data_IF_477208401644
#
_entry.id   IF_477208401644
#
_cell.length_a   1.000
_cell.length_b   1.000
_cell.length_c   1.000
_cell.angle_alpha   90.00
_cell.angle_beta   90.00
_cell.angle_gamma   90.00
#
_symmetry.space_group_name_H-M   'P 1'
#
loop_
_entity.id
_entity.type
_entity.pdbx_description
1 polymer ?
#
# COMPACT_ATOMS: atom_id res chain seq x y z
N UNK A 1 -5.81 7.62 12.30
CA UNK A 1 -5.35 8.38 13.09
C UNK A 1 -3.75 7.69 13.62
N UNK A 2 -2.70 8.50 13.48
CA UNK A 2 -1.84 8.36 14.39
C UNK A 2 -1.15 9.75 14.66
N UNK A 3 0.22 9.29 15.61
CA UNK A 3 0.64 10.60 16.30
C UNK A 3 1.82 11.43 15.47
N UNK A 4 1.69 10.67 14.06
CA UNK A 4 3.00 10.99 13.44
C UNK A 4 2.64 12.42 12.46
N UNK A 5 3.35 13.39 12.79
CA UNK A 5 3.71 14.53 11.45
C UNK A 5 4.87 14.74 10.84
N UNK A 6 4.58 15.62 9.51
CA UNK A 6 5.40 16.17 8.68
C UNK A 6 5.05 16.19 7.31
N UNK A 7 5.89 16.29 6.58
CA UNK A 7 5.75 16.62 4.98
C UNK A 7 5.41 15.04 4.21
N UNK A 8 5.53 14.13 5.18
CA UNK A 8 4.84 12.66 4.43
C UNK A 8 4.45 11.87 5.46
N UNK A 9 4.09 12.37 6.82
CA UNK A 9 2.93 11.95 7.35
C UNK A 9 2.36 13.14 7.78
N UNK A 10 1.06 12.88 8.50
CA UNK A 10 -0.26 13.57 8.86
C UNK A 10 -1.39 12.81 10.31
N UNK A 11 -1.49 13.56 11.27
CA UNK A 11 -2.18 12.82 12.05
C UNK A 11 -3.81 12.26 11.68
N UNK A 12 -3.86 12.55 10.60
CA UNK A 12 -5.35 11.95 9.98
C UNK A 12 -4.73 11.73 8.85
N UNK A 13 -5.06 10.17 8.40
CA UNK A 13 -4.69 9.96 6.92
C UNK A 13 -6.05 8.81 6.88
N UNK A 14 -6.52 8.73 5.20
CA UNK A 14 -7.41 7.57 5.07
C UNK A 14 -6.77 6.57 4.45
N UNK A 15 -7.57 5.14 4.64
CA UNK A 15 -6.90 4.31 4.73
C UNK A 15 -7.81 3.14 4.02
N UNK A 16 -7.40 1.86 3.05
CA UNK A 16 -8.30 1.43 2.58
C UNK A 16 -7.81 -0.18 3.03
N UNK A 17 -8.48 -0.74 3.24
CA UNK A 17 -8.08 -2.24 3.90
C UNK A 17 -9.42 -3.19 3.34
N UNK A 18 -8.56 -4.15 2.16
CA UNK A 18 -9.11 -5.50 1.61
C UNK A 18 -9.40 -6.97 2.47
N UNK A 19 -10.10 -7.50 2.91
CA UNK A 19 -10.21 -8.86 3.28
C UNK A 19 -10.74 -9.89 2.34
N UNK A 20 -10.43 -10.96 2.12
CA UNK A 20 -10.81 -11.54 1.25
C UNK A 20 -10.98 -13.29 2.44
N UNK A 21 -12.01 -13.86 2.80
CA UNK A 21 -11.77 -15.07 3.13
C UNK A 21 -12.59 -16.10 2.53
N UNK A 22 -12.17 -17.48 2.16
CA UNK A 22 -13.14 -18.15 1.18
C UNK A 22 -12.20 -19.63 1.66
N UNK A 23 -12.66 -20.96 1.01
CA UNK A 23 -11.84 -21.86 1.31
C UNK A 23 -11.10 -22.51 0.51
N UNK A 24 -10.97 -21.95 -0.51
CA UNK A 24 -9.51 -21.98 -1.49
C UNK A 24 -8.41 -21.36 -2.00
N UNK A 25 -8.70 -19.88 -1.12
CA UNK A 25 -7.89 -18.75 -1.04
C UNK A 25 -6.47 -19.03 -0.96
N UNK A 26 -5.57 -18.52 -1.78
CA UNK A 26 -3.46 -18.91 -2.15
C UNK A 26 -3.11 -17.78 -1.80
N UNK A 27 -1.82 -17.33 -1.56
CA UNK A 27 -0.71 -16.81 -1.60
C UNK A 27 -0.84 -16.44 -2.94
N UNK A 28 -1.19 -17.07 -4.21
CA UNK A 28 -1.15 -16.65 -5.38
C UNK A 28 -2.36 -15.82 -5.28
N UNK A 29 -3.46 -16.06 -4.93
CA UNK A 29 -4.82 -14.94 -5.36
C UNK A 29 -4.44 -13.55 -4.81
N UNK A 30 -4.12 -13.91 -3.27
CA UNK A 30 -2.97 -12.15 -3.17
C UNK A 30 -2.19 -12.04 -4.10
N UNK A 31 -1.14 -12.28 -4.34
CA UNK A 31 -0.32 -11.75 -5.76
C UNK A 31 -1.33 -11.33 -6.70
N UNK A 32 -2.16 -11.94 -7.34
CA UNK A 32 -2.78 -12.00 -8.68
C UNK A 32 -3.80 -10.28 -8.59
N UNK A 33 -4.73 -10.46 -6.68
CA UNK A 33 -5.14 -9.33 -6.57
C UNK A 33 -4.08 -8.06 -6.20
N UNK A 34 -3.25 -7.80 -5.88
CA UNK A 34 -2.56 -6.83 -5.80
C UNK A 34 -1.60 -6.31 -6.76
N UNK A 35 -1.55 -7.27 -8.18
CA UNK A 35 -0.75 -7.33 -9.15
C UNK A 35 -1.77 -6.30 -9.88
N UNK A 36 -3.22 -6.64 -9.86
CA UNK A 36 -4.17 -6.06 -10.69
C UNK A 36 -4.57 -4.65 -10.51
N UNK A 37 -4.61 -4.32 -8.74
CA UNK A 37 -4.85 -3.43 -8.05
C UNK A 37 -3.79 -2.23 -8.91
N UNK A 38 -2.32 -2.63 -8.52
CA UNK A 38 -1.13 -2.36 -8.83
C UNK A 38 -1.25 -1.33 -9.77
N UNK A 39 -1.35 -2.23 -11.44
CA UNK A 39 -1.62 -2.10 -13.18
C UNK A 39 -2.91 -1.52 -13.15
N UNK A 40 -4.07 -1.41 -12.53
CA UNK A 40 -5.08 -0.37 -12.32
C UNK A 40 -4.90 0.55 -11.75
N UNK A 41 -4.09 1.14 -11.06
CA UNK A 41 -3.52 2.68 -10.70
C UNK A 41 -2.55 2.81 -10.96
N UNK A 42 -1.81 1.93 -11.41
CA UNK A 42 -0.18 2.78 -11.74
C UNK A 42 0.49 2.97 -13.11
N UNK A 43 -0.54 1.63 -14.40
CA UNK A 43 -0.55 1.40 -15.41
C UNK A 43 0.15 0.02 -15.59
N UNK A 44 0.61 -0.48 -16.47
CA UNK A 44 0.96 -1.89 -16.79
C UNK A 44 2.23 -1.84 -16.84
N UNK A 45 2.85 -0.78 -17.60
CA UNK A 45 4.37 -0.32 -17.86
C UNK A 45 5.13 -0.29 -16.39
N UNK A 46 4.45 0.22 -14.93
CA UNK A 46 4.79 0.48 -13.93
C UNK A 46 5.72 -0.63 -13.18
N UNK A 47 6.67 -1.09 -12.72
CA UNK A 47 7.63 -1.87 -12.14
C UNK A 47 6.84 -2.08 -10.51
N UNK A 48 6.58 -3.39 -10.04
CA UNK A 48 5.88 -3.76 -8.82
C UNK A 48 6.82 -5.05 -8.56
N UNK A 49 7.01 -4.65 -6.95
CA UNK A 49 7.68 -6.24 -6.71
C UNK A 49 7.20 -6.38 -4.93
N UNK A 50 7.17 -7.65 -4.80
CA UNK A 50 6.46 -8.17 -3.38
C UNK A 50 7.84 -8.41 -2.90
N UNK A 51 7.74 -7.92 -1.29
CA UNK A 51 9.46 -8.08 -0.70
C UNK A 51 7.98 -9.11 1.33
N UNK A 52 9.05 -10.09 1.56
CA UNK A 52 8.77 -10.38 2.51
C UNK A 52 8.70 -9.47 4.07
N UNK A 53 7.85 -9.31 5.13
CA UNK A 53 7.71 -8.45 6.36
C UNK A 53 6.85 -9.18 7.39
N UNK A 54 6.62 -8.42 7.88
CA UNK A 54 6.26 -8.93 9.27
C UNK A 54 5.17 -7.78 9.79
N UNK A 55 3.33 -8.66 9.63
CA UNK A 55 2.51 -7.79 10.47
C UNK A 55 1.82 -8.75 11.61
N UNK A 56 1.44 -8.72 12.76
CA UNK A 56 1.05 -9.62 13.93
C UNK A 56 -0.46 -10.08 13.41
N UNK A 57 -0.92 -9.71 12.30
CA UNK A 57 -2.42 -10.40 12.08
C UNK A 57 -2.62 -10.92 10.62
N UNK A 58 -1.22 -11.08 9.95
CA UNK A 58 -0.70 -11.97 8.67
C UNK A 58 0.34 -12.90 8.86
N UNK A 59 0.30 -14.34 8.21
CA UNK A 59 1.50 -14.82 8.10
C UNK A 59 1.28 -15.99 7.09
N UNK A 60 2.18 -16.31 5.99
CA UNK A 60 3.08 -14.96 5.85
C UNK A 60 2.59 -13.80 4.93
N UNK A 61 3.64 -12.78 5.85
CA UNK A 61 3.08 -11.12 5.29
C UNK A 61 3.90 -10.72 4.32
N UNK A 62 3.78 -10.06 3.43
CA UNK A 62 4.13 -8.78 2.29
C UNK A 62 4.18 -7.60 2.70
N UNK A 63 5.19 -6.86 1.81
CA UNK A 63 5.32 -5.55 1.66
C UNK A 63 5.12 -5.49 0.03
N UNK A 64 4.35 -4.36 -0.79
CA UNK A 64 4.46 -4.10 -2.28
C UNK A 64 5.07 -2.69 -2.20
N UNK A 65 5.96 -2.64 -2.92
CA UNK A 65 7.08 -1.44 -3.47
C UNK A 65 6.42 -1.19 -5.06
N UNK A 66 6.36 -0.05 -5.61
CA UNK A 66 6.27 0.29 -6.83
C UNK A 66 7.52 1.16 -7.25
N UNK A 67 8.48 1.52 -7.96
CA UNK A 67 9.33 1.76 -8.97
C UNK A 67 9.04 3.59 -8.44
N UNK A 68 10.33 4.17 -7.71
CA UNK A 68 9.90 5.65 -8.29
C UNK A 68 9.37 5.98 -9.69
N UNK A 69 8.82 7.33 -9.65
CA UNK A 69 8.11 8.04 -10.72
C UNK A 69 9.52 9.54 -10.60
N UNK A 70 10.04 9.83 -9.68
CA UNK A 70 10.72 11.21 -9.61
C UNK A 70 12.24 10.75 -9.89
N UNK A 71 12.63 9.85 -10.09
CA UNK A 71 14.27 9.36 -10.10
C UNK A 71 14.61 7.96 -11.19
N UNK A 72 15.87 8.25 -11.44
CA UNK A 72 16.28 6.97 -11.99
C UNK A 72 16.98 6.88 -11.11
N UNK A 73 16.96 5.09 -10.74
CA UNK A 73 17.66 3.78 -9.78
C UNK A 73 18.02 4.97 -8.49
N UNK A 74 17.73 5.77 -8.13
CA UNK A 74 17.52 6.58 -6.52
C UNK A 74 17.96 8.25 -6.50
N UNK A 75 18.33 8.33 -7.99
CA UNK A 75 19.50 9.74 -7.97
C UNK A 75 18.23 10.64 -9.33
N UNK A 76 17.97 11.70 -8.58
CA UNK A 76 17.03 12.55 -8.59
C UNK A 76 17.69 13.34 -10.20
N UNK A 77 16.99 14.56 -10.96
CA UNK A 77 17.34 15.36 -12.47
C UNK A 77 18.62 15.76 -11.56
N UNK A 78 18.47 16.66 -10.41
CA UNK A 78 19.55 17.37 -9.99
C UNK A 78 21.20 16.81 -9.27
N UNK A 79 21.08 15.08 -9.58
CA UNK A 79 21.87 14.45 -9.21
C UNK A 79 22.30 14.06 -7.83
N UNK A 80 21.44 14.93 -7.04
CA UNK A 80 21.29 13.81 -5.78
C UNK A 80 20.63 13.08 -5.62
N UNK A 81 20.29 12.44 -4.20
CA UNK A 81 19.93 11.56 -3.78
C UNK A 81 18.04 11.69 -3.50
N UNK A 82 17.68 11.15 -4.32
CA UNK A 82 16.08 11.35 -4.12
C UNK A 82 15.16 11.04 -2.62
N UNK A 83 15.03 12.32 -2.44
CA UNK A 83 14.13 12.29 -1.35
C UNK A 83 13.33 11.92 -0.87
N UNK A 84 12.42 10.94 -2.07
CA UNK A 84 10.73 10.70 -2.38
C UNK A 84 11.02 8.92 -1.66
N UNK A 85 12.14 8.62 -2.36
CA UNK A 85 12.54 7.01 -2.26
C UNK A 85 13.29 6.57 -1.54
N UNK A 86 14.49 7.87 -1.00
CA UNK A 86 15.28 8.18 -0.49
C UNK A 86 16.28 7.17 -0.88
N UNK A 87 16.77 7.35 -1.93
CA UNK A 87 17.36 6.27 -2.73
C UNK A 87 17.26 4.83 -3.44
N UNK A 88 16.37 4.54 -2.68
CA UNK A 88 16.41 3.57 -2.93
C UNK A 88 15.35 2.85 -4.08
N UNK A 89 14.80 3.37 -5.34
CA UNK A 89 14.42 3.98 -6.13
C UNK A 89 12.21 3.05 -6.32
N UNK A 90 12.50 2.77 -5.22
CA UNK A 90 11.30 1.78 -4.81
C UNK A 90 10.31 2.57 -3.29
N UNK A 91 9.29 2.91 -3.70
CA UNK A 91 8.30 3.34 -2.53
C UNK A 91 7.51 2.23 -2.21
N UNK A 92 7.24 2.04 -1.15
CA UNK A 92 6.41 1.01 -0.47
C UNK A 92 4.82 1.81 -0.40
N UNK A 93 3.75 1.10 -1.03
CA UNK A 93 2.68 1.68 -1.12
C UNK A 93 1.67 0.92 -0.27
N UNK A 94 1.57 -0.45 0.43
CA UNK A 94 0.79 -1.01 1.10
C UNK A 94 1.70 -2.43 1.48
N UNK A 95 1.21 -2.75 2.48
CA UNK A 95 1.49 -4.12 3.28
C UNK A 95 0.07 -4.99 2.85
N UNK A 96 0.30 -6.52 2.83
CA UNK A 96 -0.97 -7.34 2.94
C UNK A 96 -0.16 -8.83 3.35
N UNK A 97 -0.68 -9.75 3.51
CA UNK A 97 -0.59 -11.38 3.88
C UNK A 97 -1.68 -11.84 3.62
N UNK A 98 -1.35 -13.74 3.74
CA UNK A 98 -2.23 -14.05 4.68
C UNK A 98 -2.96 -14.23 5.77
N UNK A 99 -4.06 -14.17 6.07
CA UNK A 99 -4.70 -14.05 7.70
C UNK A 99 -4.21 -15.04 8.43
N UNK A 100 -3.54 -14.21 9.77
CA UNK A 100 -2.98 -15.33 10.78
C UNK A 100 -4.49 -16.38 11.31
N UNK A 101 -4.26 -17.72 11.11
CA UNK A 101 -5.19 -18.61 11.78
C UNK A 101 -5.55 -18.00 13.44
N UNK A 102 -5.16 -17.32 14.04
CA UNK A 102 -5.40 -16.73 15.27
C UNK A 102 -6.59 -15.66 15.11
N UNK A 103 -6.30 -14.95 14.15
CA UNK A 103 -7.53 -14.09 14.02
C UNK A 103 -8.81 -14.11 13.35
N UNK A 104 -8.80 -15.71 12.65
CA UNK A 104 -9.95 -16.63 11.89
C UNK A 104 -10.52 -17.36 13.38
N UNK A 105 -9.81 -17.87 13.93
CA UNK A 105 -9.93 -18.82 15.69
C UNK A 105 -10.26 -17.92 16.37
N UNK A 106 -10.12 -16.86 16.43
CA UNK A 106 -11.05 -15.40 17.04
C UNK A 106 -12.60 -14.90 16.81
N UNK A 107 -13.10 -15.57 15.95
CA UNK A 107 -14.08 -15.10 15.01
C UNK A 107 -14.73 -16.76 14.14
N UNK A 108 -14.11 -18.49 15.23
CA UNK A 108 -14.66 -19.21 14.94
C UNK A 108 -16.43 -19.61 14.81
N UNK A 109 -16.52 -19.28 15.99
CA UNK A 109 -18.06 -19.30 16.44
C UNK A 109 -19.34 -18.89 15.14
N UNK A 110 -18.41 -17.82 14.15
CA UNK A 110 -19.23 -17.26 13.16
C UNK A 110 -18.70 -17.67 12.23
N UNK A 111 -18.08 -18.96 11.88
CA UNK A 111 -18.40 -20.11 10.37
C UNK A 111 -16.76 -19.76 9.90
N UNK A 112 -15.98 -19.17 10.92
CA UNK A 112 -14.47 -18.85 10.29
C UNK A 112 -13.36 -19.97 10.68
N UNK A 113 -13.57 -21.65 11.16
CA UNK A 113 -13.01 -22.25 11.10
C UNK A 113 -11.45 -22.30 10.65
N UNK A 114 -10.02 -21.72 11.06
CA UNK A 114 -8.73 -21.76 10.18
C UNK A 114 -8.52 -23.44 9.71
N UNK A 115 -8.97 -23.99 10.15
CA UNK A 115 -8.99 -25.35 9.42
C UNK A 115 -9.87 -25.73 7.91
N UNK A 116 -10.37 -25.13 7.82
CA UNK A 116 -11.85 -24.86 7.09
C UNK A 116 -11.66 -23.61 5.68
N UNK A 117 -10.97 -22.51 6.67
CA UNK A 117 -11.13 -21.20 5.92
C UNK A 117 -9.61 -20.58 5.76
N UNK A 118 -9.41 -19.85 4.87
CA UNK A 118 -8.11 -19.16 4.75
C UNK A 118 -8.33 -17.75 4.29
N UNK A 119 -7.63 -17.12 3.79
CA UNK A 119 -7.80 -15.66 3.57
C UNK A 119 -6.39 -14.82 3.53
N UNK A 120 -6.78 -13.59 2.50
CA UNK A 120 -5.88 -12.84 2.47
C UNK A 120 -6.68 -11.47 3.01
N UNK A 121 -5.51 -10.37 3.79
CA UNK A 121 -5.63 -9.15 4.01
C UNK A 121 -4.84 -8.41 3.37
N UNK A 122 -4.88 -6.75 2.69
CA UNK A 122 -4.15 -6.20 2.60
C UNK A 122 -4.61 -4.67 3.12
N UNK A 123 -3.58 -3.34 3.14
CA UNK A 123 -4.40 -2.31 3.54
C UNK A 123 -3.08 -1.35 3.16
N UNK A 124 -3.92 -0.17 2.39
CA UNK A 124 -3.09 0.80 1.79
C UNK A 124 -3.23 2.04 2.13
N UNK A 125 -2.46 3.37 2.31
CA UNK A 125 -2.87 4.55 2.71
C UNK A 125 -3.48 5.18 1.27
N UNK A 126 -4.84 5.76 1.34
CA UNK A 126 -5.09 6.94 -0.07
C UNK A 126 -4.37 8.05 -0.31
N UNK A 127 -3.75 9.02 0.85
CA UNK A 127 -2.67 9.71 0.19
C UNK A 127 -1.42 8.78 -0.75
N UNK A 128 -0.64 8.65 -0.12
CA UNK A 128 0.25 7.63 -0.53
C UNK A 128 0.20 7.33 -1.69
N UNK A 129 -1.06 6.19 -2.00
CA UNK A 129 -1.50 6.21 -3.96
C UNK A 129 -2.01 7.63 -4.59
N UNK A 130 -2.20 8.62 -3.69
CA UNK A 130 -2.32 9.53 -4.56
C UNK A 130 -0.99 10.17 -4.92
N UNK A 131 -0.69 10.36 -3.82
CA UNK A 131 1.15 11.23 -4.55
C UNK A 131 1.90 10.81 -5.50
N UNK A 132 1.63 9.23 -5.16
CA UNK A 132 2.41 8.60 -6.18
C UNK A 132 1.82 8.58 -7.64
N UNK A 133 0.41 8.70 -7.78
CA UNK A 133 -0.40 8.81 -9.12
C UNK A 133 -0.34 10.06 -9.79
N UNK A 134 -0.41 10.81 -8.80
CA UNK A 134 -0.54 12.01 -9.47
C UNK A 134 0.90 13.18 -9.67
N UNK A 135 1.68 12.68 -8.73
CA UNK A 135 3.03 13.18 -8.69
C UNK A 135 3.19 14.48 -7.53
N UNK A 136 2.34 14.04 -6.60
CA UNK A 136 1.97 15.07 -5.45
C UNK A 136 3.11 15.31 -4.59
N UNK A 137 4.15 15.91 -4.22
CA UNK A 137 5.37 16.10 -3.50
C UNK A 137 5.16 16.55 -2.22
N UNK A 138 4.12 16.89 -2.19
CA UNK A 138 4.33 17.06 -0.49
C UNK A 138 2.64 16.24 0.11
N UNK A 139 2.48 15.94 0.76
CA UNK A 139 1.23 15.28 1.40
C UNK A 139 0.65 16.42 2.10
N UNK A 140 0.93 17.87 2.39
CA UNK A 140 0.32 18.82 2.97
C UNK A 140 -0.70 19.52 2.19
N UNK A 141 -0.64 19.54 0.88
CA UNK A 141 -1.25 19.33 -0.12
C UNK A 141 -2.50 19.13 -0.34
N UNK A 142 -2.58 17.90 0.37
CA UNK A 142 -4.09 17.27 0.11
C UNK A 142 -4.95 17.63 1.57
N UNK A 143 -4.65 18.57 2.21
CA UNK A 143 -5.22 18.82 3.22
C UNK A 143 -5.26 20.31 3.67
N UNK A 144 -4.36 21.24 3.02
CA UNK A 144 -4.56 22.91 2.92
C UNK A 144 -5.76 23.62 2.07
N UNK A 145 -6.68 22.44 1.35
CA UNK A 145 -7.75 23.07 0.97
C UNK A 145 -7.55 24.28 -0.22
N UNK A 146 -6.18 24.57 -0.65
CA UNK A 146 -5.93 25.59 -1.65
C UNK A 146 -6.67 25.74 -2.73
N UNK A 147 -7.42 26.13 -3.34
CA UNK A 147 -8.12 26.15 -4.26
C UNK A 147 -7.18 25.90 -5.49
N UNK A 148 -6.08 26.66 -5.91
CA UNK A 148 -5.43 26.18 -7.12
C UNK A 148 -4.74 25.09 -6.85
N UNK A 149 -4.72 24.10 -5.75
CA UNK A 149 -4.17 22.59 -6.10
C UNK A 149 -5.62 21.87 -6.57
N UNK A 150 -6.55 21.65 -5.83
CA UNK A 150 -7.70 21.40 -6.25
C UNK A 150 -8.40 21.49 -7.39
N UNK A 151 -7.65 22.57 -8.27
CA UNK A 151 -8.43 23.00 -9.70
C UNK A 151 -7.69 22.12 -10.68
N UNK A 152 -6.88 21.20 -10.20
CA UNK A 152 -5.85 20.57 -11.12
C UNK A 152 -6.50 18.90 -11.49
N UNK A 153 -7.44 19.11 -10.51
CA UNK A 153 -8.10 17.66 -10.80
C UNK A 153 -9.43 17.54 -11.25
N UNK A 154 -9.65 18.65 -11.94
CA UNK A 154 -10.86 18.51 -12.58
C UNK A 154 -12.55 19.41 -11.94
#
# INVERSE_FOLDING_TARGET
YRPDSGATHTPQFHQVEGLAVDTDITLGDLQGTLLAFARAVFGEERPVRLRPHFFPFTEPSVEVDVSCFNCRQGVAADGERCSLCKGTAWIEILGAGMVDPNVLDYVRENGYDPEQVQGFAFGMGIERIAMLKHGVPDLRLLYDNDVRFLEQFG
#
